data_IF_392822832005
#
_entry.id   IF_392822832005
#
_cell.length_a   1.000
_cell.length_b   1.000
_cell.length_c   1.000
_cell.angle_alpha   90.00
_cell.angle_beta   90.00
_cell.angle_gamma   90.00
#
_symmetry.space_group_name_H-M   'P 1'
#
loop_
_entity.id
_entity.type
_entity.pdbx_description
1 polymer ?
#
# COMPACT_ATOMS: atom_id res chain seq x y z
N UNK A 1 21.71 12.70 1.77
CA UNK A 1 21.56 11.25 2.44
C UNK A 1 19.82 11.29 3.02
N UNK A 2 19.21 10.40 2.55
CA UNK A 2 17.79 10.57 2.97
C UNK A 2 18.02 9.50 3.86
N UNK A 3 16.67 9.90 4.82
CA UNK A 3 16.26 9.11 6.01
C UNK A 3 14.94 9.33 5.72
N UNK A 4 14.79 8.12 6.44
CA UNK A 4 13.45 7.10 5.83
C UNK A 4 13.26 6.88 7.66
N UNK A 5 11.76 7.22 7.70
CA UNK A 5 10.98 7.04 8.94
C UNK A 5 10.09 5.94 8.62
N UNK A 6 10.23 4.64 9.33
CA UNK A 6 9.61 3.58 9.72
C UNK A 6 8.95 3.62 11.01
N UNK A 7 7.94 3.44 11.49
CA UNK A 7 7.27 3.33 11.90
C UNK A 7 7.02 1.65 12.94
N UNK A 8 6.71 0.96 11.53
CA UNK A 8 6.31 -0.32 11.93
C UNK A 8 6.11 -0.98 10.60
N UNK A 9 6.61 -2.20 10.50
CA UNK A 9 6.78 -3.45 9.34
C UNK A 9 5.29 -3.60 8.57
N UNK A 10 4.24 -3.15 9.26
CA UNK A 10 2.74 -3.34 8.75
C UNK A 10 1.40 -2.06 9.77
N UNK A 11 1.11 -1.36 8.78
CA UNK A 11 -0.31 -0.83 9.24
C UNK A 11 -1.16 -1.74 9.86
N UNK A 12 -1.45 -1.48 11.22
CA UNK A 12 -2.32 -1.90 12.51
C UNK A 12 -1.86 -3.08 13.22
N UNK A 13 -0.40 -3.00 12.73
CA UNK A 13 0.17 -4.06 14.32
C UNK A 13 0.63 -3.38 15.35
N UNK A 14 0.46 -2.00 15.04
CA UNK A 14 0.60 -0.52 16.54
C UNK A 14 2.54 -0.52 16.52
N UNK A 15 2.94 0.58 16.95
CA UNK A 15 4.04 1.14 16.71
C UNK A 15 4.63 1.89 18.35
N UNK A 16 5.47 2.11 18.48
CA UNK A 16 5.61 2.54 20.07
C UNK A 16 5.58 4.38 19.49
N UNK A 17 4.98 4.95 20.28
CA UNK A 17 4.73 6.70 19.88
C UNK A 17 5.77 7.05 20.64
N UNK A 18 6.56 6.76 21.31
CA UNK A 18 7.26 7.58 21.56
C UNK A 18 8.72 7.51 20.67
N UNK A 19 8.72 6.10 19.98
CA UNK A 19 9.72 5.77 19.60
C UNK A 19 9.31 7.13 17.72
N UNK A 20 8.10 6.45 17.79
CA UNK A 20 7.36 7.74 16.59
C UNK A 20 8.02 9.27 16.67
N UNK A 21 7.60 9.60 17.95
CA UNK A 21 7.64 10.66 17.75
C UNK A 21 9.57 11.43 18.19
N UNK A 22 10.49 10.82 18.80
CA UNK A 22 11.77 11.02 18.59
C UNK A 22 12.00 10.60 16.66
N UNK A 23 11.42 9.48 16.15
CA UNK A 23 11.96 9.57 14.50
C UNK A 23 11.46 11.48 13.58
N UNK A 24 10.55 11.72 14.52
CA UNK A 24 10.15 12.67 13.76
C UNK A 24 10.79 13.94 14.35
N UNK A 25 11.21 13.93 15.59
CA UNK A 25 12.54 15.17 15.56
C UNK A 25 13.66 14.85 15.36
N UNK A 26 13.85 13.55 14.53
CA UNK A 26 14.93 13.19 14.26
C UNK A 26 15.31 13.63 12.51
N UNK A 27 13.79 14.41 12.06
CA UNK A 27 13.81 15.49 10.77
C UNK A 27 13.88 14.06 9.54
N UNK A 28 13.32 13.26 9.30
CA UNK A 28 13.05 12.39 8.40
C UNK A 28 12.96 13.24 6.79
N UNK A 29 13.12 12.87 6.04
CA UNK A 29 12.64 13.26 4.62
C UNK A 29 11.20 12.88 4.16
N UNK A 30 10.93 11.47 4.78
CA UNK A 30 9.55 10.59 4.17
C UNK A 30 9.10 10.03 5.45
N UNK A 31 8.00 9.22 5.56
CA UNK A 31 7.50 8.52 6.34
C UNK A 31 6.96 7.59 5.67
N UNK A 32 7.43 5.96 6.04
CA UNK A 32 6.84 5.26 5.09
C UNK A 32 6.67 4.10 5.77
N UNK A 33 5.29 3.16 5.36
CA UNK A 33 4.85 2.00 6.06
C UNK A 33 4.80 0.95 5.09
N UNK A 34 4.35 0.03 5.36
CA UNK A 34 4.04 -1.22 4.17
C UNK A 34 2.64 -1.95 5.13
N UNK A 35 2.16 -2.78 4.32
CA UNK A 35 1.13 -3.60 4.82
C UNK A 35 1.41 -5.55 3.97
N UNK A 36 2.52 -5.34 3.28
CA UNK A 36 2.48 -6.59 2.34
C UNK A 36 2.70 -8.06 2.97
N UNK A 37 2.15 -8.81 2.69
CA UNK A 37 2.09 -10.42 3.80
C UNK A 37 1.85 -11.72 3.27
N UNK A 38 2.79 -12.47 2.98
CA UNK A 38 2.56 -13.75 2.77
C UNK A 38 1.90 -14.86 3.49
N UNK A 39 2.02 -14.23 4.74
CA UNK A 39 1.74 -15.16 5.70
C UNK A 39 0.05 -15.53 6.56
N UNK A 40 -0.56 -14.62 5.91
CA UNK A 40 -1.76 -14.15 6.25
C UNK A 40 -2.78 -15.24 5.06
N UNK A 41 -1.91 -15.80 3.96
CA UNK A 41 -2.69 -16.98 3.13
C UNK A 41 -3.50 -16.24 2.19
N UNK A 42 -4.31 -16.93 1.32
CA UNK A 42 -5.03 -16.47 0.49
C UNK A 42 -6.33 -15.65 0.82
N UNK A 43 -6.82 -15.53 1.82
CA UNK A 43 -8.32 -15.35 2.40
C UNK A 43 -8.36 -13.76 1.62
N UNK A 44 -7.35 -12.99 2.38
CA UNK A 44 -7.62 -11.43 2.33
C UNK A 44 -6.98 -10.96 0.93
N UNK A 45 -6.36 -12.02 -0.03
CA UNK A 45 -6.24 -11.54 -1.66
C UNK A 45 -7.51 -11.81 -2.11
N UNK A 46 -8.02 -13.05 -1.76
CA UNK A 46 -8.94 -13.80 -2.37
C UNK A 46 -10.35 -13.11 -2.32
N UNK A 47 -10.97 -12.06 -1.20
CA UNK A 47 -11.61 -11.47 -0.94
C UNK A 47 -11.34 -9.76 -1.02
N UNK A 48 -10.84 -9.26 -1.46
CA UNK A 48 -9.89 -7.89 -1.99
C UNK A 48 -9.89 -6.91 -0.44
N UNK A 49 -10.12 -7.99 0.60
CA UNK A 49 -10.51 -7.05 1.79
C UNK A 49 -8.95 -7.07 2.68
N UNK A 50 -9.38 -5.76 4.17
CA UNK A 50 -7.77 -6.31 4.55
C UNK A 50 -7.65 -7.25 5.62
N UNK A 51 -6.72 -7.45 6.19
CA UNK A 51 -6.18 -8.33 7.46
C UNK A 51 -6.86 -7.74 8.57
N UNK A 52 -6.35 -6.56 8.54
CA UNK A 52 -6.43 -5.39 10.25
C UNK A 52 -7.80 -4.60 10.17
N UNK A 53 -8.57 -4.56 11.14
CA UNK A 53 -9.72 -4.05 11.20
C UNK A 53 -9.33 -1.90 11.18
N UNK A 54 -10.40 -1.83 10.59
CA UNK A 54 -10.39 -0.48 9.90
C UNK A 54 -10.55 0.10 11.32
N UNK A 55 -11.21 0.08 12.79
CA UNK A 55 -10.86 1.03 14.03
C UNK A 55 -9.39 0.93 14.32
N UNK A 56 -8.70 0.32 14.23
CA UNK A 56 -7.17 0.02 14.37
C UNK A 56 -6.39 0.48 13.63
N UNK A 57 -6.52 0.30 12.13
CA UNK A 57 -6.17 1.02 10.91
C UNK A 57 -6.11 2.48 11.25
N UNK A 58 -7.64 3.06 10.91
CA UNK A 58 -7.93 4.07 11.15
C UNK A 58 -7.02 5.33 12.00
N UNK A 59 -6.94 4.88 13.33
CA UNK A 59 -6.30 5.15 14.66
C UNK A 59 -5.01 5.38 14.42
N UNK A 60 -4.17 4.41 14.05
CA UNK A 60 -2.73 4.53 13.21
C UNK A 60 -2.53 5.24 12.40
N UNK A 61 -3.08 5.12 11.19
CA UNK A 61 -3.18 5.90 9.99
C UNK A 61 -3.29 7.53 10.51
N UNK A 62 -4.40 8.03 11.60
CA UNK A 62 -4.55 9.24 11.89
C UNK A 62 -3.24 9.82 12.15
N UNK A 63 -2.63 8.93 13.34
CA UNK A 63 -1.54 9.42 13.90
C UNK A 63 -0.22 9.53 12.93
N UNK A 64 0.01 8.61 11.78
CA UNK A 64 0.76 8.84 11.19
C UNK A 64 0.74 10.14 10.09
N UNK A 65 -0.68 10.69 10.16
CA UNK A 65 -1.29 11.92 8.73
C UNK A 65 -0.50 12.79 10.09
N UNK A 66 -0.71 12.67 10.81
CA UNK A 66 -0.51 14.54 11.83
C UNK A 66 1.16 14.08 12.54
N UNK A 67 1.64 12.57 12.49
CA UNK A 67 3.38 13.06 12.53
C UNK A 67 3.94 13.88 11.46
N UNK A 68 3.51 12.78 9.85
CA UNK A 68 3.94 13.85 8.37
C UNK A 68 3.29 15.00 8.89
N UNK A 69 2.17 15.59 8.85
CA UNK A 69 2.20 17.40 8.57
C UNK A 69 2.91 18.14 9.77
N UNK A 70 3.64 16.92 11.55
CA UNK A 70 4.47 18.26 11.77
C UNK A 70 6.01 17.95 11.04
N UNK A 71 6.31 16.88 10.42
CA UNK A 71 7.63 16.76 10.27
C UNK A 71 7.73 17.41 8.43
N UNK A 72 6.90 17.83 7.96
CA UNK A 72 6.19 18.70 6.49
C UNK A 72 6.81 17.86 5.52
N UNK A 73 6.95 16.29 5.56
CA UNK A 73 7.06 15.42 4.88
C UNK A 73 6.09 14.46 4.05
N UNK A 74 6.65 13.64 2.80
CA UNK A 74 5.01 12.49 2.50
C UNK A 74 5.06 11.50 3.34
N UNK A 75 3.77 11.16 3.73
CA UNK A 75 3.38 9.53 3.92
C UNK A 75 3.11 8.40 3.15
N UNK A 76 3.87 7.63 2.54
CA UNK A 76 3.65 6.18 1.98
C UNK A 76 3.53 5.05 2.75
N UNK A 77 2.76 4.49 1.78
CA UNK A 77 2.21 3.34 2.09
C UNK A 77 2.43 2.40 1.14
N UNK A 78 3.37 1.09 1.12
CA UNK A 78 3.54 0.56 0.00
C UNK A 78 2.77 -0.69 -0.53
N UNK A 79 1.81 -1.27 0.45
CA UNK A 79 0.75 -2.32 0.36
C UNK A 79 -0.57 -2.00 1.02
N UNK A 80 -1.84 -1.40 0.30
CA UNK A 80 -3.09 -1.09 1.14
C UNK A 80 -3.41 -3.02 1.71
N UNK A 81 -4.16 -2.57 2.69
CA UNK A 81 -4.93 -3.80 3.62
C UNK A 81 -4.06 -5.51 3.15
N UNK A 82 -2.83 -5.17 3.15
CA UNK A 82 -1.90 -6.47 3.41
C UNK A 82 -1.82 -7.63 1.66
N UNK A 83 -3.07 -7.11 1.53
CA UNK A 83 -3.50 -8.18 -0.05
C UNK A 83 -3.01 -7.30 -1.19
N UNK A 84 -3.00 -5.40 -1.33
CA UNK A 84 -2.88 -4.65 -2.24
C UNK A 84 -4.04 -4.60 -3.75
N UNK A 85 -4.80 -5.18 -3.14
CA UNK A 85 -6.02 -5.40 -4.40
C UNK A 85 -6.95 -3.52 -4.14
N UNK A 86 -6.98 -3.42 -5.29
CA UNK A 86 -7.36 -2.37 -5.80
C UNK A 86 -8.60 -1.48 -3.93
N UNK A 87 -9.41 -2.47 -4.22
CA UNK A 87 -10.34 -2.36 -3.22
C UNK A 87 -9.94 -2.04 -1.96
N UNK A 88 -8.70 -2.26 -1.27
CA UNK A 88 -7.82 -2.54 -0.19
C UNK A 88 -6.94 -1.25 -0.58
N UNK A 89 -6.82 -0.82 -1.56
CA UNK A 89 -6.56 0.45 -1.33
C UNK A 89 -7.61 2.17 -1.76
N UNK A 90 -8.40 0.86 -2.29
CA UNK A 90 -9.60 2.51 -1.81
C UNK A 90 -10.24 2.44 -0.88
N UNK A 91 -10.16 1.18 -0.11
CA UNK A 91 -10.92 1.18 1.22
C UNK A 91 -10.05 2.38 2.33
N UNK A 92 -8.17 2.30 1.89
CA UNK A 92 -7.69 2.92 2.78
C UNK A 92 -7.40 4.63 2.32
N UNK A 93 -8.09 4.55 0.96
CA UNK A 93 -8.22 6.25 0.29
C UNK A 93 -9.08 6.83 1.12
N UNK A 94 -10.71 6.04 1.59
CA UNK A 94 -11.64 6.61 2.06
C UNK A 94 -11.01 6.71 3.85
N UNK A 95 -10.45 5.88 4.24
CA UNK A 95 -9.95 6.33 5.78
C UNK A 95 -9.66 7.52 5.68
N UNK A 96 -8.52 7.80 4.31
CA UNK A 96 -7.78 9.48 4.21
C UNK A 96 -8.48 10.20 4.33
N UNK A 97 -9.45 10.22 3.29
CA UNK A 97 -10.73 11.36 3.40
C UNK A 97 -11.10 11.70 4.69
N UNK A 98 -11.53 10.51 5.29
CA UNK A 98 -12.28 10.49 6.53
C UNK A 98 -11.45 11.31 7.32
N UNK A 99 -10.06 11.15 8.04
CA UNK A 99 -9.19 11.60 8.76
C UNK A 99 -9.02 13.19 8.24
N UNK A 100 -8.84 13.24 6.55
CA UNK A 100 -8.35 14.55 6.43
C UNK A 100 -9.88 15.61 6.76
N UNK A 101 -11.17 15.10 6.10
CA UNK A 101 -12.26 15.93 7.05
C UNK A 101 -12.64 16.12 8.21
N UNK A 102 -11.92 15.17 9.50
CA UNK A 102 -12.02 15.37 10.89
C UNK A 102 -11.16 16.29 11.14
N UNK A 103 -10.10 16.31 10.77
CA UNK A 103 -8.64 17.02 11.02
C UNK A 103 -8.42 18.08 10.52
N UNK A 104 -9.62 18.93 9.64
CA UNK A 104 -9.33 20.16 8.92
C UNK A 104 -7.86 19.94 7.69
N UNK A 105 -7.50 18.81 7.45
CA UNK A 105 -6.15 18.87 6.45
C UNK A 105 -6.90 18.88 5.05
N UNK A 106 -5.82 19.43 4.03
CA UNK A 106 -5.94 19.54 2.71
C UNK A 106 -4.68 18.72 2.25
N UNK A 107 -5.13 17.69 1.23
CA UNK A 107 -4.02 16.59 0.99
C UNK A 107 -4.54 16.44 -0.27
N UNK A 108 -2.99 16.47 -0.94
CA UNK A 108 -2.82 16.23 -2.42
C UNK A 108 -2.71 14.31 -2.42
N UNK A 109 -3.65 13.40 -2.11
CA UNK A 109 -3.12 11.79 -2.81
C UNK A 109 -3.15 11.37 -3.75
N UNK A 110 -1.80 10.47 -3.87
CA UNK A 110 -1.75 9.78 -4.99
C UNK A 110 -2.10 8.36 -4.56
N UNK A 111 -2.43 7.83 -5.69
CA UNK A 111 -3.20 6.46 -5.32
C UNK A 111 -2.38 5.36 -6.70
N UNK A 112 -1.95 4.55 -5.84
CA UNK A 112 -1.42 3.44 -7.55
C UNK A 112 -1.77 2.26 -6.80
N UNK A 113 -2.85 1.53 -8.29
CA UNK A 113 -3.09 0.45 -8.46
C UNK A 113 -2.62 -0.33 -9.36
N UNK A 114 -2.65 -1.76 -8.71
CA UNK A 114 -1.37 -3.01 -9.00
C UNK A 114 -2.58 -4.11 -9.55
N UNK A 115 -3.56 -3.76 -9.43
CA UNK A 115 -4.58 -5.17 -10.07
C UNK A 115 -4.24 -5.19 -11.62
N UNK A 116 -4.12 -6.85 -12.16
CA UNK A 116 -3.56 -6.66 -13.53
C UNK A 116 -5.31 -7.34 -13.90
N UNK A 117 -5.62 -7.15 -15.52
CA UNK A 117 -6.23 -7.78 -16.27
C UNK A 117 -6.29 -8.92 -16.65
N UNK A 118 -7.52 -10.06 -16.32
CA UNK A 118 -6.34 -11.57 -16.78
C UNK A 118 -6.89 -11.55 -18.15
N UNK A 119 -8.02 -11.05 -18.56
CA UNK A 119 -7.10 -11.34 -20.49
C UNK A 119 -6.00 -10.26 -21.00
N UNK A 120 -5.92 -9.23 -20.33
CA UNK A 120 -4.16 -8.70 -20.95
C UNK A 120 -2.89 -9.81 -19.56
N UNK A 121 -3.70 -10.71 -18.64
CA UNK A 121 -1.84 -11.78 -19.00
C UNK A 121 -2.47 -12.64 -19.33
N UNK A 122 -3.60 -12.65 -19.93
CA UNK A 122 -3.81 -14.56 -20.89
C UNK A 122 -2.81 -13.88 -22.29
N UNK A 123 -3.33 -12.80 -22.78
CA UNK A 123 -2.16 -12.43 -23.68
C UNK A 123 -0.74 -12.04 -23.71
N UNK A 124 -0.58 -11.79 -22.39
CA UNK A 124 1.15 -11.46 -22.16
C UNK A 124 1.44 -13.07 -22.00
N UNK A 125 1.15 -14.13 -21.23
CA UNK A 125 1.44 -15.63 -21.18
C UNK A 125 1.50 -16.28 -23.28
N UNK A 126 0.60 -15.87 -23.42
CA UNK A 126 0.49 -16.33 -24.79
C UNK A 126 1.50 -15.63 -26.17
N UNK A 127 2.12 -14.61 -25.85
CA UNK A 127 2.95 -13.96 -26.00
C UNK A 127 4.49 -14.16 -25.63
N UNK A 128 4.61 -15.37 -24.94
CA UNK A 128 5.84 -15.72 -23.93
C UNK A 128 6.33 -14.56 -23.24
N UNK A 129 5.29 -13.45 -22.55
CA UNK A 129 6.25 -12.53 -21.25
C UNK A 129 5.92 -12.83 -20.28
N UNK A 130 5.22 -14.22 -19.80
CA UNK A 130 5.24 -14.42 -18.92
C UNK A 130 5.96 -15.59 -18.55
N UNK A 131 6.81 -15.70 -17.26
CA UNK A 131 7.59 -16.88 -16.99
C UNK A 131 7.24 -17.38 -15.41
N UNK A 132 7.04 -18.68 -15.23
CA UNK A 132 6.70 -19.26 -13.64
C UNK A 132 8.12 -18.75 -13.06
N UNK A 133 8.05 -18.32 -11.49
CA UNK A 133 8.55 -18.64 -10.07
C UNK A 133 9.21 -20.16 -10.62
N UNK A 134 10.22 -20.25 -9.97
CA UNK A 134 11.02 -22.15 -9.45
C UNK A 134 9.54 -22.58 -8.30
N UNK A 135 9.35 -23.45 -8.91
CA UNK A 135 8.30 -24.32 -8.41
C UNK A 135 6.75 -23.58 -8.15
N UNK A 136 6.56 -22.58 -9.13
CA UNK A 136 4.96 -22.13 -9.24
C UNK A 136 3.99 -23.57 -10.10
N UNK A 137 3.04 -23.71 -10.30
CA UNK A 137 2.47 -24.18 -10.38
C UNK A 137 1.90 -24.28 -12.44
N UNK A 138 1.23 -24.99 -13.33
CA UNK A 138 1.81 -24.84 -14.21
C UNK A 138 0.29 -23.70 -14.40
N UNK A 139 0.19 -22.47 -15.20
CA UNK A 139 -0.72 -21.31 -15.49
C UNK A 139 -1.18 -21.66 -17.26
N UNK A 140 -2.59 -21.18 -16.74
CA UNK A 140 -3.15 -20.71 -18.38
C UNK A 140 -4.05 -19.81 -18.51
N UNK A 141 -4.71 -19.49 -19.30
CA UNK A 141 -5.67 -18.37 -19.51
C UNK A 141 -6.93 -18.56 -18.62
N UNK A 142 -7.32 -19.86 -18.93
CA UNK A 142 -8.37 -20.57 -17.64
C UNK A 142 -7.95 -20.43 -15.91
N UNK A 143 -6.42 -20.25 -15.85
CA UNK A 143 -6.12 -19.86 -14.48
C UNK A 143 -5.96 -18.10 -14.07
N UNK A 144 -5.86 -17.32 -15.13
CA UNK A 144 -6.14 -16.10 -15.00
C UNK A 144 -7.15 -15.95 -14.94
N UNK A 145 -8.27 -16.60 -15.54
CA UNK A 145 -9.94 -15.89 -15.57
C UNK A 145 -10.26 -16.27 -14.62
N UNK A 146 -10.13 -17.63 -13.69
CA UNK A 146 -10.64 -17.75 -12.26
C UNK A 146 -10.01 -17.31 -11.27
N UNK A 147 -8.93 -16.39 -11.53
CA UNK A 147 -8.47 -15.77 -10.17
C UNK A 147 -9.74 -14.37 -10.23
N UNK A 148 -9.95 -14.31 -8.42
CA UNK A 148 -10.59 -13.49 -7.99
C UNK A 148 -9.82 -11.74 -8.27
N UNK A 149 -8.37 -12.50 -8.27
CA UNK A 149 -7.59 -10.58 -8.15
C UNK A 149 -6.30 -11.48 -8.72
N UNK A 150 -5.63 -10.66 -9.51
CA UNK A 150 -4.37 -10.84 -10.22
C UNK A 150 -3.59 -9.32 -9.78
N UNK A 151 -2.41 -9.08 -8.18
CA UNK A 151 -1.82 -8.28 -8.01
C UNK A 151 -0.41 -7.80 -8.26
N UNK A 152 -0.19 -7.04 -9.04
CA UNK A 152 1.16 -6.82 -9.20
C UNK A 152 2.20 -6.47 -8.42
N UNK A 153 2.99 -6.83 -8.06
CA UNK A 153 4.19 -6.17 -7.68
C UNK A 153 4.89 -5.26 -8.20
N UNK A 154 5.08 -3.70 -8.01
CA UNK A 154 5.41 -2.73 -8.73
C UNK A 154 6.52 -2.44 -8.25
N UNK A 155 7.47 -1.71 -8.99
CA UNK A 155 8.58 -1.09 -8.62
C UNK A 155 8.21 -0.03 -7.81
N UNK A 156 10.07 0.46 -7.64
CA UNK A 156 9.82 1.53 -7.27
C UNK A 156 9.91 2.81 -7.48
N UNK A 157 9.73 2.47 -8.95
CA UNK A 157 9.60 3.73 -10.06
C UNK A 157 8.41 4.63 -9.77
N UNK A 158 7.13 3.50 -9.96
CA UNK A 158 5.64 4.10 -9.54
C UNK A 158 5.80 4.50 -8.37
N UNK A 159 6.45 5.15 -7.32
CA UNK A 159 6.22 5.52 -6.11
C UNK A 159 7.22 6.82 -6.06
N UNK A 160 8.32 6.73 -6.90
CA UNK A 160 9.04 7.95 -7.31
C UNK A 160 8.09 9.38 -8.03
N UNK A 161 7.23 8.53 -9.51
CA UNK A 161 6.86 8.94 -10.11
C UNK A 161 5.23 10.00 -9.50
N UNK A 162 4.49 9.32 -8.20
CA UNK A 162 3.75 9.68 -7.31
C UNK A 162 4.40 10.95 -6.69
N UNK A 163 5.32 10.54 -5.84
CA UNK A 163 6.09 11.68 -4.60
C UNK A 163 6.35 13.14 -5.59
N UNK A 164 7.17 12.43 -6.68
CA UNK A 164 7.21 13.77 -7.99
C UNK A 164 6.30 14.70 -8.40
N UNK A 165 4.53 14.21 -8.11
CA UNK A 165 3.46 15.03 -8.06
C UNK A 165 3.34 15.63 -7.22
N UNK A 166 4.24 15.71 -6.01
CA UNK A 166 4.04 16.59 -4.91
C UNK A 166 2.94 16.13 -4.01
N UNK A 167 2.57 14.60 -4.50
CA UNK A 167 1.92 14.23 -3.33
C UNK A 167 2.41 13.89 -1.97
N UNK A 168 1.04 14.39 -1.14
CA UNK A 168 1.45 14.54 0.23
C UNK A 168 1.01 13.07 1.02
N UNK A 169 0.29 12.22 0.42
CA UNK A 169 0.14 10.82 0.88
C UNK A 169 0.31 9.99 -0.60
N UNK A 170 1.36 8.71 -0.44
CA UNK A 170 0.90 8.21 -1.68
C UNK A 170 0.24 6.35 -0.64
N UNK A 171 -0.55 6.18 -1.43
CA UNK A 171 -1.24 4.80 -0.78
C UNK A 171 -0.87 3.78 -2.46
N UNK A 172 -0.18 2.47 -2.15
CA UNK A 172 -0.16 1.54 -3.06
C UNK A 172 -0.99 0.43 -2.79
N UNK A 173 -0.76 -0.23 -3.59
CA UNK A 173 -1.23 -1.53 -3.96
C UNK A 173 -0.41 -2.73 -3.53
N UNK A 174 0.23 -2.52 -4.24
CA UNK A 174 1.66 -3.89 -4.15
C UNK A 174 2.52 -3.78 -5.23
#
# INVERSE_FOLDING_TARGET
MTRVLVPSGALGLGYDRAALAAGVRARPDIIAIDGGSTDSGPSYLGTGSSKYSRASTKAEWAELMAARAEAAVPLVIGTAGTCGADAAVDWLLDITREIAAETGQRLRVAVLKSEQNPGEMAEALKAGRIAPLPAAPEISAETFASCSHIVALAGVEQIQAALATGADIVIAGR
#
